data_IF_593129443016
#
_entry.id   IF_593129443016
#
_cell.length_a   1.000
_cell.length_b   1.000
_cell.length_c   1.000
_cell.angle_alpha   90.00
_cell.angle_beta   90.00
_cell.angle_gamma   90.00
#
_symmetry.space_group_name_H-M   'P 1'
#
loop_
_entity.id
_entity.type
_entity.pdbx_description
1 polymer ?
#
# COMPACT_ATOMS: atom_id res chain seq x y z
N UNK A 1 0.16 69.62 -19.34
CA UNK A 1 0.82 70.77 -19.60
C UNK A 1 2.39 71.13 -19.29
N UNK A 2 3.40 71.34 -19.97
CA UNK A 2 3.33 71.15 -21.46
C UNK A 2 4.96 70.35 -21.47
N UNK A 3 5.20 69.45 -22.29
CA UNK A 3 5.99 70.09 -23.63
C UNK A 3 7.48 70.63 -23.54
N UNK A 4 8.39 69.52 -22.81
CA UNK A 4 9.29 69.33 -24.25
C UNK A 4 10.25 70.48 -25.29
N UNK A 5 11.03 70.30 -25.27
CA UNK A 5 12.68 70.79 -26.27
C UNK A 5 13.79 71.70 -25.82
N UNK A 6 14.97 71.56 -26.23
CA UNK A 6 15.56 70.81 -27.37
C UNK A 6 17.00 71.36 -26.98
N UNK A 7 17.51 70.57 -27.08
CA UNK A 7 19.22 70.86 -27.66
C UNK A 7 20.43 69.94 -28.28
N UNK A 8 20.28 69.81 -29.57
CA UNK A 8 21.36 69.03 -29.93
C UNK A 8 22.58 69.71 -29.74
N UNK A 9 23.80 68.89 -29.66
CA UNK A 9 25.09 68.83 -30.98
C UNK A 9 26.01 68.17 -30.89
N UNK A 10 26.51 68.09 -32.13
CA UNK A 10 27.06 66.85 -33.04
C UNK A 10 28.57 66.72 -32.79
N UNK A 11 29.12 65.43 -32.65
CA UNK A 11 30.24 65.36 -32.97
C UNK A 11 30.87 63.76 -33.43
N UNK A 12 31.34 63.95 -34.77
CA UNK A 12 31.82 62.79 -35.16
C UNK A 12 33.54 62.12 -34.01
N UNK A 13 33.39 61.16 -34.81
CA UNK A 13 33.74 60.30 -36.27
C UNK A 13 34.87 58.71 -35.75
N UNK A 14 34.56 57.97 -35.96
CA UNK A 14 35.73 56.62 -36.68
C UNK A 14 35.74 55.71 -35.87
N UNK A 15 35.44 54.72 -36.53
CA UNK A 15 36.04 53.47 -36.70
C UNK A 15 37.25 52.90 -35.88
N UNK A 16 36.80 51.77 -35.09
CA UNK A 16 37.99 50.76 -35.03
C UNK A 16 36.92 49.56 -34.96
N UNK A 17 37.82 48.47 -35.37
CA UNK A 17 37.23 46.91 -35.43
C UNK A 17 37.56 46.08 -34.66
N UNK A 18 36.62 45.28 -33.76
CA UNK A 18 37.26 43.60 -34.23
C UNK A 18 37.31 43.41 -32.46
N UNK A 19 35.62 42.73 -31.86
CA UNK A 19 36.04 41.61 -31.42
C UNK A 19 34.41 41.26 -30.90
N UNK A 20 34.11 40.56 -31.36
CA UNK A 20 32.79 39.36 -30.49
C UNK A 20 33.23 38.54 -29.31
N UNK A 21 32.57 38.94 -28.22
CA UNK A 21 32.34 37.35 -27.40
C UNK A 21 30.69 37.30 -27.69
N UNK A 22 30.22 36.63 -28.43
CA UNK A 22 29.02 35.93 -28.20
C UNK A 22 28.61 35.22 -26.32
N UNK A 23 28.31 36.24 -25.65
CA UNK A 23 28.10 35.90 -24.63
C UNK A 23 27.05 34.73 -24.98
N UNK A 24 27.00 33.51 -25.37
CA UNK A 24 25.97 32.46 -24.97
C UNK A 24 26.61 32.14 -23.50
N UNK A 25 25.44 32.67 -22.30
CA UNK A 25 25.33 32.68 -21.28
C UNK A 25 24.76 31.40 -20.80
N UNK A 26 25.53 30.49 -19.82
CA UNK A 26 25.25 28.87 -19.74
C UNK A 26 24.30 29.05 -19.53
N UNK A 27 23.46 28.35 -19.93
CA UNK A 27 21.70 27.87 -19.49
C UNK A 27 21.79 26.83 -18.66
N UNK A 28 21.68 27.06 -17.42
CA UNK A 28 22.06 26.76 -16.24
C UNK A 28 21.34 25.60 -16.68
N UNK A 29 20.96 23.86 -16.74
CA UNK A 29 19.91 23.20 -16.78
C UNK A 29 20.29 22.68 -15.42
N UNK A 30 19.47 23.05 -14.66
CA UNK A 30 18.85 23.61 -13.57
C UNK A 30 17.63 23.27 -13.51
N UNK A 31 17.47 21.66 -13.38
CA UNK A 31 16.04 21.30 -13.63
C UNK A 31 15.38 19.63 -13.56
N UNK A 32 16.21 18.84 -13.50
CA UNK A 32 16.19 17.62 -13.74
C UNK A 32 16.05 16.85 -12.39
N UNK A 33 16.98 16.95 -11.50
CA UNK A 33 17.01 16.16 -10.26
C UNK A 33 15.92 16.53 -9.30
N UNK A 34 14.80 17.48 -9.16
CA UNK A 34 13.83 17.80 -8.62
C UNK A 34 13.03 17.39 -9.02
N UNK A 35 12.81 17.18 -10.34
CA UNK A 35 11.65 16.15 -11.06
C UNK A 35 10.95 15.28 -10.76
N UNK A 36 12.55 14.23 -10.97
CA UNK A 36 12.69 12.80 -10.34
C UNK A 36 12.26 12.81 -9.12
N UNK A 37 12.53 13.33 -8.12
CA UNK A 37 12.39 13.03 -7.17
C UNK A 37 10.73 13.59 -6.81
N UNK A 38 10.12 14.63 -7.00
CA UNK A 38 8.59 14.87 -7.07
C UNK A 38 8.10 13.67 -8.25
N UNK A 39 8.63 12.65 -9.18
CA UNK A 39 7.85 11.75 -9.67
C UNK A 39 8.24 10.65 -8.75
N UNK A 40 9.30 10.28 -8.16
CA UNK A 40 9.18 9.08 -6.99
C UNK A 40 8.52 9.43 -5.79
N UNK A 41 8.19 10.40 -5.36
CA UNK A 41 7.48 10.43 -4.34
C UNK A 41 5.75 10.87 -4.53
N UNK A 42 5.30 11.16 -6.27
CA UNK A 42 3.85 10.64 -6.81
C UNK A 42 3.90 9.11 -7.60
N UNK A 43 4.67 8.18 -7.63
CA UNK A 43 4.50 7.07 -7.81
C UNK A 43 3.67 6.04 -6.47
N UNK A 44 2.66 6.19 -7.09
CA UNK A 44 1.39 5.62 -6.00
C UNK A 44 1.35 4.18 -6.40
N UNK A 45 1.01 2.87 -5.81
CA UNK A 45 0.16 1.81 -5.97
C UNK A 45 -0.99 1.55 -6.04
N UNK A 46 -1.46 1.49 -6.73
CA UNK A 46 -2.76 0.61 -6.91
C UNK A 46 -2.71 -0.70 -6.63
N UNK A 47 -3.92 -1.22 -5.48
CA UNK A 47 -4.06 -2.39 -5.04
C UNK A 47 -5.36 -2.83 -4.66
N UNK A 48 -5.52 -3.59 -5.89
CA UNK A 48 -6.95 -3.76 -6.05
C UNK A 48 -7.09 -5.22 -5.25
N UNK A 49 -8.55 -5.54 -3.92
CA UNK A 49 -8.51 -7.30 -4.04
C UNK A 49 -9.90 -7.08 -4.72
N UNK A 50 -9.81 -8.50 -5.19
CA UNK A 50 -11.20 -9.16 -5.74
C UNK A 50 -11.65 -10.01 -4.72
N UNK A 51 -12.65 -9.53 -4.22
CA UNK A 51 -13.61 -10.56 -2.90
C UNK A 51 -14.78 -10.63 -3.39
N UNK A 52 -14.93 -11.87 -4.05
CA UNK A 52 -16.35 -12.26 -5.26
C UNK A 52 -17.52 -12.60 -4.39
N UNK A 53 -16.88 -13.44 -2.96
CA UNK A 53 -17.42 -14.10 -2.10
C UNK A 53 -18.21 -13.48 -1.11
N UNK A 54 -17.84 -11.59 -0.56
CA UNK A 54 -18.28 -11.20 0.31
C UNK A 54 -18.73 -9.61 -0.43
N UNK A 55 -19.67 -9.46 -0.82
CA UNK A 55 -20.55 -8.09 -1.12
C UNK A 55 -20.45 -7.43 0.15
N UNK A 56 -19.93 -5.98 0.37
CA UNK A 56 -20.27 -5.23 2.09
C UNK A 56 -19.31 -5.13 2.50
N UNK A 57 -18.01 -6.16 2.58
CA UNK A 57 -16.98 -6.42 3.63
C UNK A 57 -16.66 -5.21 3.64
N UNK A 58 -15.74 -4.83 4.71
CA UNK A 58 -15.15 -3.81 5.10
C UNK A 58 -13.86 -4.28 4.57
N UNK A 59 -13.07 -3.72 4.52
CA UNK A 59 -11.32 -3.80 4.16
C UNK A 59 -10.29 -3.02 4.74
N UNK A 60 -9.32 -2.74 5.47
CA UNK A 60 -8.56 -1.65 6.36
C UNK A 60 -7.30 -2.53 5.78
N UNK A 61 -6.35 -1.76 5.10
CA UNK A 61 -5.06 -1.60 5.43
C UNK A 61 -4.06 -2.01 6.67
N UNK A 62 -3.17 -2.28 7.06
CA UNK A 62 -2.08 -1.79 8.14
C UNK A 62 -0.95 -2.46 7.66
N UNK A 63 -0.19 -1.66 8.44
CA UNK A 63 1.80 -1.64 8.24
C UNK A 63 1.94 -1.65 9.47
N UNK A 64 2.50 -2.50 10.20
CA UNK A 64 3.45 -2.49 11.48
C UNK A 64 4.84 -3.31 10.43
N UNK A 65 6.27 -2.33 10.91
CA UNK A 65 7.34 -3.66 10.95
C UNK A 65 8.22 -3.17 12.29
N UNK A 66 8.87 -4.29 12.54
CA UNK A 66 9.97 -3.98 13.92
C UNK A 66 11.21 -3.27 12.83
N UNK A 67 11.56 -2.19 13.54
CA UNK A 67 12.83 -1.61 13.26
C UNK A 67 14.39 -2.10 14.00
N UNK A 68 15.41 -1.73 13.48
CA UNK A 68 16.74 -2.35 14.14
C UNK A 68 16.72 -2.26 15.56
N UNK A 69 15.90 -0.60 16.06
CA UNK A 69 15.48 -0.39 17.17
C UNK A 69 14.32 -1.15 17.93
N UNK A 70 14.25 -2.26 18.21
CA UNK A 70 13.30 -3.10 18.97
C UNK A 70 12.05 -2.48 19.65
N UNK A 71 12.46 -1.17 20.20
CA UNK A 71 11.12 0.07 20.78
C UNK A 71 10.46 0.64 20.07
N UNK A 72 10.85 0.78 18.69
CA UNK A 72 10.21 1.79 18.17
C UNK A 72 9.40 0.82 16.71
N UNK A 73 7.77 0.53 16.69
CA UNK A 73 7.13 -0.31 15.71
C UNK A 73 6.47 0.79 15.08
N UNK A 74 6.99 1.16 13.50
CA UNK A 74 6.25 2.13 13.10
C UNK A 74 4.84 1.35 12.75
N UNK A 75 3.77 2.08 12.94
CA UNK A 75 2.41 1.27 12.59
C UNK A 75 1.74 2.83 11.20
N UNK A 76 0.75 2.16 10.35
CA UNK A 76 0.12 2.78 9.42
C UNK A 76 -1.12 2.19 9.42
N UNK A 77 -2.34 2.84 9.47
CA UNK A 77 -3.63 2.37 8.86
C UNK A 77 -3.92 3.24 8.12
N UNK A 78 -4.25 2.34 6.66
CA UNK A 78 -5.80 3.18 5.78
C UNK A 78 -7.32 3.45 6.80
N UNK A 79 -7.77 4.03 6.11
CA UNK A 79 -9.10 3.92 6.45
C UNK A 79 -9.58 2.65 5.64
N UNK A 80 -10.85 2.56 6.18
CA UNK A 80 -11.47 0.98 5.89
C UNK A 80 -12.32 1.64 4.26
N UNK A 81 -12.48 0.41 3.80
CA UNK A 81 -13.10 0.68 2.24
C UNK A 81 -14.36 -0.84 2.39
N UNK A 82 -15.41 -0.07 2.02
CA UNK A 82 -16.04 -1.49 1.79
C UNK A 82 -16.32 -2.24 0.08
N UNK A 83 -16.20 -3.20 -0.05
CA UNK A 83 -16.64 -4.30 -0.75
C UNK A 83 -17.43 -3.77 -2.22
N UNK A 84 -17.45 -3.48 -3.01
CA UNK A 84 -18.67 -3.30 -4.10
C UNK A 84 -18.05 -3.67 -5.14
N UNK A 85 -19.52 -4.06 -5.99
CA UNK A 85 -18.72 -4.66 -7.49
C UNK A 85 -18.42 -6.44 -7.33
N UNK A 86 -17.91 -6.71 -5.98
CA UNK A 86 -16.58 -8.24 -5.79
C UNK A 86 -15.54 -7.50 -5.71
N UNK A 87 -15.13 -6.31 -6.13
CA UNK A 87 -13.90 -5.80 -5.38
C UNK A 87 -13.30 -3.90 -4.32
N UNK A 88 -12.36 -4.28 -4.03
CA UNK A 88 -12.13 -2.84 -3.60
C UNK A 88 -10.69 -2.79 -3.56
N UNK A 89 -10.20 -1.07 -4.04
CA UNK A 89 -9.08 -1.02 -4.11
C UNK A 89 -8.39 0.36 -3.39
N UNK A 90 -7.62 0.54 -3.30
CA UNK A 90 -6.33 1.42 -2.34
C UNK A 90 -5.40 1.89 -3.45
N UNK A 91 -5.17 2.78 -3.04
CA UNK A 91 -4.13 4.04 -3.65
C UNK A 91 -2.93 4.51 -2.48
N UNK A 92 -1.70 3.54 -2.81
CA UNK A 92 -0.92 3.94 -1.17
C UNK A 92 0.53 3.93 -1.95
N UNK A 93 0.99 4.87 -0.97
CA UNK A 93 2.72 4.69 -1.44
C UNK A 93 3.27 3.06 -1.49
N UNK A 94 4.72 2.92 -2.13
CA UNK A 94 5.07 1.38 -2.01
C UNK A 94 5.13 0.78 -1.32
N UNK A 95 6.13 1.85 0.14
CA UNK A 95 6.76 1.68 0.74
C UNK A 95 5.69 1.01 1.85
N UNK A 96 4.18 1.54 1.48
CA UNK A 96 3.30 1.00 2.37
C UNK A 96 3.22 -1.09 2.37
N UNK A 97 3.61 -0.92 1.18
CA UNK A 97 2.94 -2.69 1.19
C UNK A 97 3.99 -3.66 1.92
N UNK A 98 5.09 -3.19 2.07
CA UNK A 98 5.99 -4.17 2.86
C UNK A 98 5.41 -4.71 3.87
N UNK A 99 5.68 -5.47 4.84
CA UNK A 99 5.16 -6.11 6.39
C UNK A 99 3.70 -5.36 6.46
N UNK A 100 2.65 -5.58 5.02
CA UNK A 100 1.56 -5.08 5.65
C UNK A 100 0.33 -6.22 5.81
N UNK A 101 -0.50 -6.15 6.70
CA UNK A 101 -1.58 -6.65 6.57
C UNK A 101 -3.14 -6.16 6.75
N UNK A 102 -3.60 -7.25 6.30
CA UNK A 102 -5.24 -6.74 6.20
C UNK A 102 -6.08 -7.13 6.74
N UNK A 103 -7.50 -6.44 7.31
CA UNK A 103 -8.30 -7.00 8.27
C UNK A 103 -9.50 -6.77 7.30
N UNK A 104 -10.57 -7.82 7.29
CA UNK A 104 -11.63 -8.11 7.12
C UNK A 104 -13.17 -8.13 7.65
N UNK A 105 -14.09 -6.89 8.07
CA UNK A 105 -14.90 -7.25 8.91
C UNK A 105 -16.21 -7.76 7.90
N UNK A 106 -16.58 -8.90 7.68
CA UNK A 106 -18.05 -9.34 6.96
C UNK A 106 -19.15 -8.74 7.44
N UNK A 107 -19.95 -8.76 6.49
CA UNK A 107 -21.71 -7.93 7.36
C UNK A 107 -21.81 -9.31 8.33
N UNK A 108 -21.87 -10.40 8.38
CA UNK A 108 -22.48 -11.55 8.89
C UNK A 108 -21.81 -11.54 10.19
N UNK A 109 -20.57 -11.03 10.67
CA UNK A 109 -19.73 -11.41 11.79
C UNK A 109 -20.68 -10.95 12.60
N UNK A 110 -20.84 -11.62 13.61
CA UNK A 110 -21.20 -11.65 15.13
C UNK A 110 -20.41 -11.20 15.89
N UNK A 111 -20.35 -11.12 17.29
CA UNK A 111 -19.21 -10.42 18.29
C UNK A 111 -18.36 -12.11 18.33
N UNK A 112 -17.29 -11.62 17.65
CA UNK A 112 -16.44 -12.62 17.72
C UNK A 112 -15.25 -12.09 18.63
N UNK A 113 -14.82 -10.78 18.77
CA UNK A 113 -14.10 -10.40 19.84
C UNK A 113 -12.23 -9.93 19.28
N UNK A 114 -12.47 -10.12 17.80
CA UNK A 114 -11.17 -9.84 17.04
C UNK A 114 -11.93 -9.39 15.64
N UNK A 115 -10.63 -8.93 14.96
CA UNK A 115 -10.79 -8.40 13.45
C UNK A 115 -10.32 -9.48 13.22
N UNK A 116 -10.92 -10.04 12.07
CA UNK A 116 -10.23 -11.09 10.51
C UNK A 116 -9.53 -10.49 10.05
N UNK A 117 -7.94 -11.20 9.97
CA UNK A 117 -6.38 -10.62 9.18
C UNK A 117 -6.60 -11.72 8.21
N UNK A 118 -6.19 -11.33 7.03
CA UNK A 118 -6.04 -12.34 5.73
C UNK A 118 -4.89 -13.06 5.89
N UNK A 119 -4.77 -14.38 5.63
CA UNK A 119 -3.71 -15.19 5.81
C UNK A 119 -3.11 -15.06 4.51
N UNK A 120 -1.78 -14.93 3.92
CA UNK A 120 -1.19 -14.53 3.22
C UNK A 120 -0.42 -15.94 2.72
N UNK A 121 -0.07 -16.47 3.20
CA UNK A 121 0.56 -18.03 3.85
C UNK A 121 0.07 -18.79 4.88
N UNK A 122 -0.33 -20.09 5.04
CA UNK A 122 -0.18 -21.19 5.69
C UNK A 122 0.95 -22.03 6.19
N UNK A 123 1.08 -22.35 7.08
CA UNK A 123 2.49 -22.98 7.42
C UNK A 123 2.47 -24.43 6.37
N UNK A 124 3.43 -24.56 5.95
CA UNK A 124 3.39 -25.79 5.03
C UNK A 124 3.29 -25.39 3.54
N UNK A 125 2.72 -24.47 3.23
CA UNK A 125 2.45 -24.11 1.59
C UNK A 125 4.07 -23.40 1.22
N UNK A 126 4.18 -23.38 0.15
CA UNK A 126 5.49 -22.81 -0.79
C UNK A 126 4.67 -21.41 -1.39
N UNK A 127 5.43 -20.69 -2.06
CA UNK A 127 4.77 -19.23 -2.89
C UNK A 127 4.12 -19.97 -4.12
N UNK A 128 3.10 -19.35 -4.73
CA UNK A 128 2.07 -20.20 -5.74
C UNK A 128 1.36 -21.34 -5.12
N UNK A 129 1.83 -21.73 -3.99
CA UNK A 129 0.57 -23.35 -3.97
C UNK A 129 -0.32 -22.37 -3.93
N UNK A 130 -1.73 -23.45 -4.63
CA UNK A 130 -2.98 -22.95 -4.22
C UNK A 130 -3.51 -23.76 -3.18
N UNK A 131 -4.32 -22.66 -2.33
CA UNK A 131 -5.15 -22.96 -1.10
C UNK A 131 -6.48 -22.59 -1.65
N UNK A 132 -7.16 -23.79 -1.33
CA UNK A 132 -9.03 -24.07 -0.92
C UNK A 132 -9.17 -23.69 0.22
N UNK A 133 -10.58 -23.33 0.65
CA UNK A 133 -11.28 -23.65 1.83
C UNK A 133 -11.03 -24.52 2.72
N UNK A 134 -11.48 -25.97 2.31
CA UNK A 134 -10.93 -27.17 2.50
C UNK A 134 -9.69 -27.42 3.42
N UNK A 135 -8.60 -27.16 2.51
CA UNK A 135 -7.41 -26.81 3.01
C UNK A 135 -7.37 -25.69 4.19
N UNK A 136 -7.82 -24.65 3.80
CA UNK A 136 -7.71 -23.81 4.77
C UNK A 136 -7.64 -24.05 6.06
N UNK A 137 -9.16 -24.33 6.59
CA UNK A 137 -9.85 -24.51 7.58
C UNK A 137 -9.22 -26.18 8.57
N UNK A 138 -8.29 -26.73 7.90
CA UNK A 138 -7.35 -27.84 8.44
C UNK A 138 -5.82 -27.01 8.90
N UNK A 139 -5.62 -25.75 8.78
CA UNK A 139 -4.26 -25.13 8.73
C UNK A 139 -4.40 -24.51 10.44
N UNK A 140 -2.79 -24.91 11.04
CA UNK A 140 -2.77 -24.34 12.68
C UNK A 140 -2.37 -23.41 12.82
N UNK A 141 -1.35 -22.64 11.91
CA UNK A 141 -0.69 -21.59 11.71
C UNK A 141 -0.96 -21.10 10.40
N UNK A 142 -0.61 -19.10 10.02
CA UNK A 142 -0.64 -18.71 9.26
C UNK A 142 0.34 -16.95 9.73
N UNK A 143 0.59 -16.58 8.79
CA UNK A 143 1.05 -15.08 8.33
C UNK A 143 0.42 -13.84 7.87
N UNK A 144 0.35 -13.11 8.65
CA UNK A 144 -0.98 -12.01 8.45
C UNK A 144 -0.03 -10.99 7.44
N UNK A 145 1.12 -11.15 7.27
CA UNK A 145 2.31 -9.80 6.98
C UNK A 145 3.04 -10.48 5.39
N UNK A 146 2.17 -9.83 4.57
CA UNK A 146 2.72 -9.52 3.08
C UNK A 146 3.98 -9.29 2.74
N UNK A 147 4.83 -9.68 1.80
CA UNK A 147 6.37 -8.72 1.77
C UNK A 147 5.91 -7.68 1.06
N UNK A 148 4.73 -7.65 0.34
CA UNK A 148 4.75 -6.21 -0.57
C UNK A 148 4.82 -6.78 -1.89
N UNK A 149 4.96 -5.42 -2.56
CA UNK A 149 4.75 -5.38 -4.01
C UNK A 149 5.43 -3.91 -4.34
N UNK A 150 6.95 -3.95 -5.54
CA UNK A 150 6.87 -2.91 -6.46
C UNK A 150 6.20 -2.80 -7.78
N UNK A 151 5.40 -3.20 -7.82
CA UNK A 151 4.43 -3.28 -8.86
C UNK A 151 3.21 -1.44 -8.64
N UNK A 152 2.84 -1.27 -9.92
CA UNK A 152 2.06 -0.07 -9.48
C UNK A 152 0.81 -0.37 -9.73
N UNK A 153 -0.19 -1.57 -9.93
CA UNK A 153 -0.96 -1.75 -10.21
C UNK A 153 -1.31 -3.39 -10.41
N UNK A 154 -1.60 -4.10 -8.92
CA UNK A 154 -2.23 -5.38 -8.65
C UNK A 154 -3.22 -5.49 -7.88
N UNK A 155 -3.86 -6.77 -8.86
CA UNK A 155 -5.31 -7.39 -8.40
C UNK A 155 -4.65 -8.83 -7.49
N UNK A 156 -4.99 -8.55 -6.71
CA UNK A 156 -4.81 -9.95 -5.02
C UNK A 156 -6.43 -10.99 -4.98
N UNK A 157 -6.43 -11.42 -5.57
CA UNK A 157 -8.04 -12.49 -5.61
C UNK A 157 -7.87 -12.46 -3.71
N UNK A 158 -9.61 -12.77 -3.14
CA UNK A 158 -9.70 -12.73 -1.86
C UNK A 158 -10.04 -13.60 -1.19
N UNK A 159 -10.20 -14.47 -1.17
CA UNK A 159 -11.38 -15.85 -0.19
C UNK A 159 -11.85 -14.93 1.07
N UNK A 160 -13.22 -15.17 1.00
CA UNK A 160 -13.80 -14.17 2.78
C UNK A 160 -15.12 -15.32 2.52
N UNK A 161 -15.18 -16.02 3.51
CA UNK A 161 -16.10 -17.17 3.57
C UNK A 161 -16.91 -17.18 5.46
N UNK A 162 -17.90 -17.20 5.32
CA UNK A 162 -18.51 -17.60 6.37
C UNK A 162 -18.12 -18.86 7.03
N UNK A 163 -17.92 -18.68 8.69
CA UNK A 163 -17.19 -19.67 9.00
C UNK A 163 -17.91 -19.55 11.06
N UNK A 164 -18.46 -20.92 11.82
CA UNK A 164 -18.55 -20.96 12.70
C UNK A 164 -17.46 -21.07 13.54
N UNK A 165 -17.34 -19.57 14.19
CA UNK A 165 -16.18 -19.46 15.42
C UNK A 165 -16.52 -19.61 16.57
N UNK A 166 -15.60 -19.30 17.54
CA UNK A 166 -16.16 -19.04 19.42
C UNK A 166 -16.17 -17.49 19.19
N UNK A 167 -17.22 -16.88 19.37
CA UNK A 167 -17.43 -15.29 19.94
C UNK A 167 -16.86 -15.47 21.00
N UNK A 168 -17.27 -14.01 21.71
CA UNK A 168 -16.70 -13.57 23.34
C UNK A 168 -17.91 -14.20 24.05
N UNK A 169 -19.18 -14.56 24.16
CA UNK A 169 -20.07 -15.66 24.72
C UNK A 169 -20.54 -16.80 23.85
N UNK A 170 -20.28 -17.18 22.98
CA UNK A 170 -21.16 -18.07 21.87
C UNK A 170 -20.31 -18.20 20.70
N UNK A 171 -20.69 -19.49 20.51
CA UNK A 171 -20.32 -19.56 18.89
C UNK A 171 -21.17 -18.72 17.93
N UNK A 172 -20.67 -18.01 17.26
CA UNK A 172 -21.48 -16.48 16.50
C UNK A 172 -20.52 -16.83 14.96
N UNK A 173 -21.38 -16.96 14.12
CA UNK A 173 -21.16 -16.55 11.96
C UNK A 173 -19.57 -15.24 12.51
N UNK A 174 -18.45 -16.01 12.25
CA UNK A 174 -17.55 -15.21 11.68
C UNK A 174 -16.96 -15.62 10.50
N UNK A 175 -15.04 -15.03 10.34
CA UNK A 175 -14.70 -15.41 8.92
C UNK A 175 -13.52 -15.71 9.01
N UNK A 176 -13.59 -16.33 7.64
CA UNK A 176 -12.24 -16.77 7.31
C UNK A 176 -11.56 -16.05 6.20
N UNK A 177 -10.44 -15.72 6.11
CA UNK A 177 -10.03 -14.78 5.16
C UNK A 177 -8.62 -14.85 4.64
N UNK A 178 -8.27 -15.27 3.26
CA UNK A 178 -6.77 -16.02 3.04
C UNK A 178 -6.84 -15.33 1.45
N UNK A 179 -5.95 -15.44 0.52
CA UNK A 179 -5.76 -15.50 -0.70
C UNK A 179 -5.32 -16.74 -1.40
N UNK A 180 -6.18 -17.47 -2.21
CA UNK A 180 -6.07 -18.62 -3.04
C UNK A 180 -4.92 -19.20 -3.69
N UNK A 181 -3.57 -17.88 -3.52
CA UNK A 181 -2.30 -18.43 -4.35
C UNK A 181 -1.34 -18.34 -3.24
N UNK A 182 -0.86 -18.71 -2.77
CA UNK A 182 -0.04 -18.52 -1.09
C UNK A 182 0.85 -17.18 -2.03
N UNK A 183 0.94 -16.35 -1.17
CA UNK A 183 1.88 -15.37 -1.03
C UNK A 183 3.20 -14.90 -0.52
N UNK A 184 4.22 -14.43 -1.46
CA UNK A 184 5.25 -13.85 -0.07
C UNK A 184 5.02 -13.58 0.88
N UNK A 185 5.81 -13.69 2.25
CA UNK A 185 5.39 -13.35 3.34
C UNK A 185 6.16 -13.33 4.15
N UNK A 186 6.32 -12.42 5.29
CA UNK A 186 7.29 -12.39 6.21
C UNK A 186 6.65 -12.70 7.74
N UNK A 187 7.69 -12.76 9.04
CA UNK A 187 7.69 -13.37 9.62
C UNK A 187 6.73 -12.39 10.71
N UNK A 188 5.79 -13.23 11.45
CA UNK A 188 5.83 -14.62 12.10
C UNK A 188 4.65 -15.27 11.61
N UNK A 189 4.64 -16.42 11.77
CA UNK A 189 3.54 -17.43 11.76
C UNK A 189 3.06 -17.46 13.13
N UNK A 190 1.77 -16.96 13.45
CA UNK A 190 0.87 -17.30 14.43
C UNK A 190 0.36 -18.08 14.44
N UNK A 191 -0.51 -19.19 15.19
CA UNK A 191 -1.37 -19.57 15.76
C UNK A 191 -2.92 -18.90 14.47
N UNK A 192 -3.02 -20.36 13.95
CA UNK A 192 -4.58 -20.00 13.82
C UNK A 192 -5.69 -21.16 14.35
N UNK A 193 -7.18 -20.90 14.24
CA UNK A 193 -8.22 -22.10 15.03
C UNK A 193 -9.09 -22.06 13.58
N UNK A 194 -8.95 -23.37 13.38
CA UNK A 194 -9.73 -23.86 11.87
C UNK A 194 -9.51 -22.92 10.81
N UNK A 195 -8.06 -22.54 10.62
CA UNK A 195 -7.68 -21.54 9.37
C UNK A 195 -8.48 -20.08 9.79
N UNK A 196 -8.55 -19.89 10.71
CA UNK A 196 -8.98 -18.37 11.10
C UNK A 196 -7.70 -17.82 11.67
N UNK A 197 -7.61 -16.60 11.36
CA UNK A 197 -6.25 -15.68 11.62
C UNK A 197 -6.83 -14.26 11.84
N UNK A 198 -7.78 -14.51 13.81
CA UNK A 198 -7.76 -13.86 14.34
C UNK A 198 -6.65 -12.38 14.82
N UNK A 199 -6.94 -11.06 15.08
CA UNK A 199 -6.11 -10.32 15.80
C UNK A 199 -6.80 -9.07 16.42
N UNK A 200 -6.72 -8.54 17.92
CA UNK A 200 -7.33 -7.67 18.32
C UNK A 200 -6.07 -6.15 18.56
N UNK A 201 -5.00 -6.66 17.49
CA UNK A 201 -3.86 -5.80 18.11
C UNK A 201 -2.95 -5.37 16.67
N UNK A 202 -2.68 -4.81 15.82
CA UNK A 202 -1.25 -4.34 15.26
C UNK A 202 -0.79 -5.73 14.83
N UNK A 203 -0.68 -6.19 13.50
CA UNK A 203 0.65 -7.59 12.99
C UNK A 203 1.88 -6.82 12.67
N UNK A 204 2.65 -6.70 13.79
CA UNK A 204 4.00 -6.64 13.70
C UNK A 204 4.73 -7.44 12.68
N UNK A 205 5.56 -6.78 11.71
CA UNK A 205 5.67 -8.06 10.30
C UNK A 205 7.43 -7.85 10.58
N UNK A 206 8.33 -8.88 10.43
CA UNK A 206 9.73 -8.89 10.21
C UNK A 206 10.25 -9.37 8.85
#
# INVERSE_FOLDING_TARGET
>A
MDVRRLTSLAGAATLAALLAPALAGPAASAGTEGADHARQSAARTTLTFAVEDCEGCEVQLMQARETLDADVVHTWASGSRTVHDGEVTFRLAPRRTNGMSVTVRAPWEGHTGYATTVAWRYNGEQVGDPVTLEEAVTKRRASACWEGTRRRNLTIPLVVEEVEVRGVHRRVPGSIAFVPTTQSWLEPMRRVWDGVLGSQDVNICR
#
